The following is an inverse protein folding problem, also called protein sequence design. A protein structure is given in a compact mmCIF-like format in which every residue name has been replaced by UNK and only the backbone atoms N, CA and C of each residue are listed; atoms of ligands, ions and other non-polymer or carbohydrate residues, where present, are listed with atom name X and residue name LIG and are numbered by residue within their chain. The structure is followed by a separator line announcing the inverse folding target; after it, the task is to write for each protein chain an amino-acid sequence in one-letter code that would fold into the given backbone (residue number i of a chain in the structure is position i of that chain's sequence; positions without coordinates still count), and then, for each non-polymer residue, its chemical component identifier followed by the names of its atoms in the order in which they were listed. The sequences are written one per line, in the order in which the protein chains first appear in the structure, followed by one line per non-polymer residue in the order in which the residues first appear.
data_IF_272400085455
#
_entry.id   IF_272400085455
#
_cell.length_a   1.000
_cell.length_b   1.000
_cell.length_c   1.000
_cell.angle_alpha   90.00
_cell.angle_beta   90.00
_cell.angle_gamma   90.00
#
_symmetry.space_group_name_H-M   'P 1'
#
loop_
_entity.id
_entity.type
_entity.pdbx_description
1 polymer ?
#
# COMPACT_ATOMS: atom_id res chain seq x y z
N UNK A 1 -10.02 8.33 -30.50
CA UNK A 1 -11.00 8.19 -29.43
C UNK A 1 -10.82 7.82 -27.92
N UNK A 2 -11.40 7.84 -26.97
CA UNK A 2 -11.08 7.59 -25.88
C UNK A 2 -11.28 6.00 -25.43
N UNK A 3 -10.02 5.31 -25.30
CA UNK A 3 -10.58 3.61 -25.36
C UNK A 3 -10.81 3.45 -23.79
N UNK A 4 -11.26 2.71 -23.25
CA UNK A 4 -11.56 2.15 -21.81
C UNK A 4 -10.61 1.30 -21.51
N UNK A 5 -9.86 1.46 -20.61
CA UNK A 5 -8.79 -0.15 -19.82
C UNK A 5 -9.79 -0.90 -18.93
N UNK A 6 -9.22 -2.14 -19.26
CA UNK A 6 -9.72 -3.05 -18.63
C UNK A 6 -9.15 -3.73 -17.37
N UNK A 7 -9.63 -3.73 -16.71
CA UNK A 7 -8.61 -4.26 -14.93
C UNK A 7 -8.63 -5.79 -15.07
N UNK A 8 -7.74 -6.51 -16.19
CA UNK A 8 -7.79 -8.18 -16.58
C UNK A 8 -6.29 -8.89 -15.73
N UNK A 9 -6.85 -9.53 -15.84
CA UNK A 9 -5.59 -10.79 -15.44
C UNK A 9 -4.24 -10.30 -15.90
N UNK A 10 -4.20 -10.16 -17.56
CA UNK A 10 -2.97 -9.90 -18.10
C UNK A 10 -2.09 -8.46 -17.70
N UNK A 11 -3.08 -7.24 -17.32
CA UNK A 11 -2.80 -5.84 -16.96
C UNK A 11 -2.71 -6.46 -15.28
N UNK A 12 -2.63 -6.89 -14.58
CA UNK A 12 -2.71 -7.45 -13.10
C UNK A 12 -1.37 -7.94 -13.36
N UNK A 13 -0.73 -9.15 -14.34
CA UNK A 13 0.09 -10.24 -14.42
C UNK A 13 1.22 -9.11 -14.79
N UNK A 14 1.01 -8.12 -16.44
CA UNK A 14 2.36 -7.47 -16.37
C UNK A 14 3.03 -6.80 -15.27
N UNK A 15 1.80 -5.53 -14.26
CA UNK A 15 1.87 -4.80 -13.31
C UNK A 15 3.01 -5.60 -11.86
N UNK A 16 2.54 -6.70 -11.21
CA UNK A 16 3.28 -7.38 -11.00
C UNK A 16 4.79 -7.97 -11.30
N UNK A 17 4.72 -8.69 -12.93
CA UNK A 17 6.51 -8.62 -13.19
C UNK A 17 7.12 -7.76 -13.33
N UNK A 18 6.57 -6.42 -13.70
CA UNK A 18 7.52 -5.00 -13.38
C UNK A 18 7.56 -4.87 -11.86
N UNK A 19 6.79 -4.60 -11.06
CA UNK A 19 7.11 -4.70 -9.51
C UNK A 19 8.28 -5.90 -8.91
N UNK A 20 8.63 -7.33 -9.83
CA UNK A 20 9.30 -7.71 -9.47
C UNK A 20 10.51 -7.33 -9.99
N UNK A 21 10.43 -6.91 -10.96
CA UNK A 21 11.26 -6.40 -11.52
C UNK A 21 12.35 -5.21 -10.80
N UNK A 22 11.69 -4.71 -10.51
CA UNK A 22 12.16 -2.91 -9.44
C UNK A 22 13.12 -3.37 -8.31
N UNK A 23 14.10 -2.43 -8.04
CA UNK A 23 14.64 -2.67 -6.60
C UNK A 23 14.13 -3.01 -5.64
N UNK A 24 12.95 -2.12 -5.89
CA UNK A 24 12.13 -1.62 -4.61
C UNK A 24 11.20 -2.60 -4.28
N UNK A 25 10.60 -3.96 -5.25
CA UNK A 25 9.56 -4.49 -5.38
C UNK A 25 8.20 -4.25 -5.37
N UNK A 26 8.44 -2.94 -6.29
CA UNK A 26 6.65 -2.59 -6.13
C UNK A 26 6.40 -1.48 -7.27
N UNK A 27 5.58 -1.44 -8.43
CA UNK A 27 5.22 -0.67 -9.48
C UNK A 27 3.75 -0.09 -9.19
N UNK A 28 3.61 1.47 -9.89
CA UNK A 28 2.36 2.03 -9.57
C UNK A 28 2.18 1.93 -11.17
N UNK A 29 0.58 1.47 -11.58
CA UNK A 29 0.04 1.93 -13.15
C UNK A 29 -0.80 2.62 -12.63
N UNK A 30 -0.70 4.16 -12.91
CA UNK A 30 -1.58 4.91 -13.28
C UNK A 30 -2.49 5.02 -13.76
N UNK A 31 -3.77 5.70 -13.43
CA UNK A 31 -5.08 5.99 -14.59
C UNK A 31 -5.37 7.31 -14.56
N UNK A 32 -4.58 8.00 -13.66
CA UNK A 32 -4.57 9.19 -13.50
C UNK A 32 -3.23 9.94 -14.54
N UNK A 33 -3.45 11.07 -15.33
CA UNK A 33 -2.52 11.75 -16.44
C UNK A 33 -1.34 12.26 -15.91
N UNK A 34 -0.90 12.39 -14.84
CA UNK A 34 0.31 13.11 -13.79
C UNK A 34 0.03 13.86 -12.20
N UNK A 35 1.39 13.75 -11.92
CA UNK A 35 0.92 13.75 -10.35
C UNK A 35 -0.44 15.28 -9.93
N UNK A 36 -0.02 16.07 -10.59
CA UNK A 36 -0.63 17.63 -10.60
C UNK A 36 -2.84 16.85 -10.63
N UNK A 37 -2.40 15.87 -11.30
CA UNK A 37 -4.22 15.43 -11.22
C UNK A 37 -5.44 15.68 -9.92
N UNK A 38 -6.04 16.00 -9.80
CA UNK A 38 -7.26 16.54 -8.98
C UNK A 38 -7.53 14.63 -8.01
N UNK A 39 -7.08 13.94 -8.54
CA UNK A 39 -7.70 12.45 -8.47
C UNK A 39 -6.78 11.10 -8.80
N UNK A 40 -5.72 10.74 -7.48
CA UNK A 40 -4.86 9.59 -8.14
C UNK A 40 -5.63 8.23 -7.93
N UNK A 41 -5.89 7.58 -9.16
CA UNK A 41 -6.15 6.14 -9.17
C UNK A 41 -5.09 5.52 -9.90
N UNK A 42 -4.50 4.46 -9.19
CA UNK A 42 -3.87 3.39 -9.75
C UNK A 42 -3.65 2.28 -8.53
N UNK A 43 -3.36 1.06 -9.77
CA UNK A 43 -2.77 -0.04 -9.54
C UNK A 43 -1.62 0.61 -8.44
N UNK A 44 -1.39 -0.54 -7.28
CA UNK A 44 -0.32 -0.58 -6.72
C UNK A 44 -0.15 -1.86 -6.54
N UNK A 45 1.16 -2.46 -7.12
CA UNK A 45 1.56 -3.79 -7.06
C UNK A 45 2.79 -3.97 -6.48
N UNK A 46 2.67 -4.73 -5.42
CA UNK A 46 3.58 -4.81 -4.06
C UNK A 46 4.05 -6.41 -3.88
N UNK A 47 5.28 -6.74 -3.88
CA UNK A 47 5.95 -7.89 -3.76
C UNK A 47 6.21 -8.54 -2.44
N UNK A 48 6.44 -9.46 -1.57
CA UNK A 48 6.56 -9.83 -0.55
C UNK A 48 8.21 -9.42 -0.44
N UNK A 49 8.50 -8.90 0.84
CA UNK A 49 9.27 -7.89 1.15
C UNK A 49 9.89 -6.72 0.69
N UNK A 50 9.25 -6.14 0.06
CA UNK A 50 9.01 -4.70 -0.12
C UNK A 50 8.65 -3.89 1.34
N UNK A 51 9.18 -3.38 2.35
CA UNK A 51 9.22 -2.44 3.39
C UNK A 51 8.52 -1.19 2.95
N UNK A 52 7.07 -0.92 3.09
CA UNK A 52 6.71 0.21 3.18
C UNK A 52 6.69 0.94 4.86
N UNK A 53 7.58 1.68 5.09
CA UNK A 53 7.88 2.80 6.30
C UNK A 53 6.49 3.41 7.00
N UNK A 54 5.66 2.85 7.90
CA UNK A 54 4.41 3.39 8.12
C UNK A 54 4.29 4.86 8.10
N UNK A 55 3.10 5.38 7.76
CA UNK A 55 3.16 6.74 7.93
C UNK A 55 1.47 6.84 7.99
N UNK A 56 1.55 8.33 7.91
CA UNK A 56 -0.38 8.75 7.68
C UNK A 56 -0.27 9.83 6.96
N UNK A 57 -1.74 10.42 6.35
CA UNK A 57 -1.25 11.77 5.89
C UNK A 57 -2.49 13.04 6.87
N UNK A 58 -1.74 13.97 6.60
CA UNK A 58 -2.48 14.81 8.11
C UNK A 58 -3.05 15.68 6.74
N UNK A 59 -3.53 15.89 5.92
CA UNK A 59 -4.28 16.86 4.71
C UNK A 59 -5.54 16.24 4.96
N UNK A 60 -6.70 16.71 5.40
CA UNK A 60 -7.97 15.98 5.14
C UNK A 60 -9.03 15.56 4.03
N UNK A 61 -7.86 16.16 3.07
CA UNK A 61 -8.44 15.27 1.55
C UNK A 61 -7.85 14.07 1.29
N UNK A 62 -6.60 13.69 2.06
CA UNK A 62 -5.69 12.45 1.76
C UNK A 62 -6.36 10.93 2.51
N UNK A 63 -7.72 11.31 2.19
CA UNK A 63 -7.80 9.99 2.97
C UNK A 63 -7.58 8.44 1.46
N UNK A 64 -7.09 7.30 1.82
CA UNK A 64 -6.76 6.62 1.06
C UNK A 64 -8.02 4.96 1.03
N UNK A 65 -8.21 4.95 0.02
CA UNK A 65 -9.13 3.98 -0.04
C UNK A 65 -8.30 2.65 -1.14
N UNK A 66 -7.76 1.18 -1.11
CA UNK A 66 -7.18 0.24 -1.33
C UNK A 66 -8.23 -1.22 -1.39
N UNK A 67 -8.28 -1.15 -2.31
CA UNK A 67 -9.25 -2.75 -3.06
C UNK A 67 -7.93 -3.97 -3.14
N UNK A 68 -8.00 -4.85 -2.72
CA UNK A 68 -7.28 -5.92 -3.44
C UNK A 68 -7.96 -6.65 -4.57
N UNK A 69 -7.17 -6.55 -5.39
CA UNK A 69 -7.12 -7.31 -6.51
C UNK A 69 -7.49 -8.43 -7.02
N UNK A 70 -6.18 -8.83 -6.40
CA UNK A 70 -5.13 -10.16 -6.46
C UNK A 70 -4.33 -10.11 -5.44
N UNK A 71 -3.76 -11.38 -4.96
CA UNK A 71 -2.80 -11.88 -3.74
C UNK A 71 -3.81 -11.86 -2.44
N UNK A 72 -2.57 -11.23 -1.62
CA UNK A 72 -3.22 -10.99 -0.61
C UNK A 72 -1.95 -10.42 0.41
N UNK A 73 -3.01 -8.88 1.02
CA UNK A 73 -2.54 -8.19 1.49
C UNK A 73 -2.51 -8.00 3.25
N UNK A 74 -1.69 -7.27 3.79
CA UNK A 74 -2.19 -7.17 5.17
C UNK A 74 -1.47 -5.76 5.42
N UNK A 75 -2.83 -5.19 6.11
CA UNK A 75 -2.74 -3.35 6.77
C UNK A 75 -2.72 -3.54 8.52
N UNK A 76 -1.38 -3.17 8.60
CA UNK A 76 -1.21 -2.80 10.15
C UNK A 76 -1.18 -1.29 10.46
N UNK A 77 -2.40 -0.96 11.61
CA UNK A 77 -2.54 0.22 12.28
C UNK A 77 -1.94 0.40 13.94
N UNK A 78 -1.73 1.41 13.91
CA UNK A 78 -0.67 2.20 15.11
C UNK A 78 -1.34 3.46 15.88
N UNK A 79 -1.03 3.40 16.93
CA UNK A 79 -1.22 4.50 17.47
C UNK A 79 -0.23 5.58 17.08
N UNK A 80 -0.39 6.69 18.44
CA UNK A 80 0.89 7.80 17.98
C UNK A 80 2.00 7.27 18.32
N UNK A 81 2.22 6.27 19.53
CA UNK A 81 3.31 5.70 20.17
C UNK A 81 4.17 4.13 19.12
N UNK A 82 3.76 3.91 17.92
CA UNK A 82 3.52 2.91 17.74
C UNK A 82 3.39 1.55 17.93
N UNK A 83 2.41 1.31 18.77
CA UNK A 83 2.19 0.38 19.22
C UNK A 83 0.95 0.10 17.85
N UNK A 84 0.61 -1.28 17.46
CA UNK A 84 -0.02 -1.74 17.20
C UNK A 84 -1.72 -1.74 17.35
N UNK A 85 -2.36 -1.19 17.11
CA UNK A 85 -4.12 -1.10 17.62
C UNK A 85 -4.30 -1.86 16.16
N UNK A 86 -4.39 -2.47 15.31
CA UNK A 86 -4.97 -3.45 14.52
C UNK A 86 -4.57 -4.30 13.35
N UNK A 87 -4.78 -5.02 13.17
CA UNK A 87 -4.32 -5.85 11.73
C UNK A 87 -5.36 -6.55 11.33
N UNK A 88 -5.36 -6.63 9.86
CA UNK A 88 -6.41 -7.03 8.88
C UNK A 88 -5.52 -7.84 7.83
N UNK A 89 -5.70 -8.79 6.81
CA UNK A 89 -5.50 -9.61 6.02
C UNK A 89 -6.93 -8.89 4.95
N UNK A 90 -6.51 -8.74 4.11
CA UNK A 90 -6.78 -8.44 2.95
C UNK A 90 -6.55 -8.96 1.52
N UNK A 91 -8.28 -10.14 0.86
CA UNK A 91 -7.88 -10.94 -0.12
C UNK A 91 -9.21 -10.13 -0.94
N UNK A 92 -9.31 -10.33 -2.38
CA UNK A 92 -10.47 -10.35 -3.00
C UNK A 92 -11.54 -10.38 -3.15
N UNK A 93 -11.52 -11.81 -2.68
CA UNK A 93 -13.17 -12.39 -2.13
C UNK A 93 -12.96 -12.97 -0.83
N UNK A 94 -12.31 -12.46 0.61
CA UNK A 94 -12.21 -12.70 1.43
C UNK A 94 -13.16 -11.43 2.50
N UNK A 95 -13.56 -12.27 3.55
CA UNK A 95 -14.37 -11.46 4.34
C UNK A 95 -14.08 -9.93 4.78
N UNK A 96 -12.69 -9.59 4.57
CA UNK A 96 -12.42 -8.43 3.86
C UNK A 96 -11.27 -8.22 2.90
N UNK A 97 -12.26 -7.32 1.84
CA UNK A 97 -11.00 -7.43 0.76
C UNK A 97 -10.64 -6.01 0.41
N UNK A 98 -11.12 -5.01 1.28
CA UNK A 98 -10.14 -3.67 0.93
C UNK A 98 -10.37 -2.85 2.13
N UNK A 99 -9.82 -1.89 2.86
CA UNK A 99 -9.71 -0.59 3.38
C UNK A 99 -10.01 0.79 3.03
N UNK A 100 -10.67 1.39 4.16
CA UNK A 100 -10.83 3.19 3.59
C UNK A 100 -9.90 3.67 5.05
N UNK A 101 -8.69 4.34 4.81
CA UNK A 101 -8.36 5.06 5.81
C UNK A 101 -8.28 6.13 6.26
N UNK A 102 -8.73 6.88 7.05
CA UNK A 102 -9.23 7.68 7.50
C UNK A 102 -7.72 8.79 7.53
N UNK A 103 -7.96 10.06 7.21
CA UNK A 103 -6.37 11.02 7.30
C UNK A 103 -6.08 10.75 9.03
N UNK A 104 -4.87 11.13 8.99
CA UNK A 104 -3.83 11.35 11.11
C UNK A 104 -3.78 9.75 10.96
N UNK A 105 -4.70 8.85 10.19
CA UNK A 105 -4.32 7.19 11.27
C UNK A 105 -2.88 6.84 10.31
N UNK A 106 -1.96 6.61 11.25
CA UNK A 106 -0.50 5.39 11.39
C UNK A 106 -0.85 3.91 10.92
N UNK A 107 -0.31 4.23 9.55
CA UNK A 107 -0.53 2.61 8.81
C UNK A 107 0.55 2.18 8.21
N UNK A 108 0.71 0.64 7.54
CA UNK A 108 1.39 0.43 6.49
C UNK A 108 0.91 -0.68 5.56
N UNK A 109 1.60 -0.82 5.02
CA UNK A 109 0.34 -2.48 3.99
C UNK A 109 1.80 -3.32 3.70
N UNK A 110 1.64 -4.37 3.56
CA UNK A 110 2.99 -5.31 2.86
C UNK A 110 2.24 -6.70 2.09
N UNK A 111 2.76 -7.04 1.08
CA UNK A 111 2.31 -7.87 -0.06
C UNK A 111 2.67 -9.60 1.12
N UNK A 112 1.57 -10.32 1.41
CA UNK A 112 1.90 -11.53 1.75
C UNK A 112 1.73 -12.36 0.95
N UNK A 113 1.43 -12.33 0.29
CA UNK A 113 1.61 -13.55 -1.42
C UNK A 113 2.47 -12.97 -2.61
N UNK A 114 3.26 -13.35 -3.38
CA UNK A 114 3.77 -13.17 -4.42
C UNK A 114 2.84 -12.50 -5.85
N UNK A 115 2.73 -11.55 -6.34
CA UNK A 115 2.15 -10.63 -6.86
C UNK A 115 0.61 -10.32 -6.83
N UNK A 116 0.48 -9.50 -5.30
CA UNK A 116 -0.28 -8.95 -4.87
C UNK A 116 -0.39 -7.43 -5.89
N UNK A 117 -1.80 -7.49 -5.85
CA UNK A 117 -2.14 -6.22 -6.86
C UNK A 117 -3.30 -5.89 -5.93
N UNK A 118 -3.48 -3.95 -5.29
CA UNK A 118 -4.28 -3.60 -5.31
C UNK A 118 -4.54 -2.21 -6.14
N UNK A 119 -6.16 -1.81 -6.50
CA UNK A 119 -6.57 -0.87 -6.70
C UNK A 119 -6.42 0.47 -5.44
N UNK A 120 -5.73 1.53 -5.68
CA UNK A 120 -5.82 2.46 -4.78
C UNK A 120 -5.99 3.53 -5.06
N UNK A 121 -6.80 4.44 -4.58
CA UNK A 121 -7.84 5.55 -4.32
C UNK A 121 -7.30 6.59 -3.15
N UNK A 122 -7.15 7.82 -4.00
CA UNK A 122 -7.13 9.24 -3.30
C UNK A 122 -6.64 10.30 -3.34
N UNK A 123 -7.14 11.43 -3.11
CA UNK A 123 -7.07 13.18 -3.62
C UNK A 123 -5.39 12.95 -3.65
N UNK A 124 -5.45 13.88 -5.17
CA UNK A 124 -3.79 14.62 -5.74
C UNK A 124 -4.16 15.85 -5.28
N UNK A 125 -3.23 16.65 -5.98
CA UNK A 125 -2.15 16.43 -6.15
C UNK A 125 -0.88 15.20 -5.34
N UNK A 126 -0.44 14.70 -6.02
CA UNK A 126 0.89 14.13 -5.34
C UNK A 126 1.77 15.09 -4.35
N UNK A 127 1.80 14.90 -2.83
CA UNK A 127 3.04 15.90 -1.98
C UNK A 127 3.31 14.42 -1.17
N UNK A 128 4.73 14.56 -1.52
CA UNK A 128 5.76 13.86 -0.49
C UNK A 128 5.22 13.90 0.86
N UNK A 129 5.61 12.80 1.44
CA UNK A 129 5.31 13.32 2.68
C UNK A 129 6.09 13.60 2.95
N UNK A 130 5.67 14.47 4.60
CA UNK A 130 6.59 15.37 5.43
C UNK A 130 7.12 14.20 6.49
N UNK A 131 8.13 15.30 7.44
CA UNK A 131 8.67 14.47 8.44
C UNK A 131 7.56 13.92 9.34
N UNK A 132 6.62 14.80 9.73
CA UNK A 132 5.50 14.61 10.73
C UNK A 132 4.44 13.62 10.41
N UNK A 133 3.81 13.23 9.32
CA UNK A 133 3.96 12.15 8.46
C UNK A 133 4.23 10.91 8.40
N UNK A 134 5.54 10.86 8.88
CA UNK A 134 6.37 9.21 8.69
C UNK A 134 6.31 9.03 10.56
N UNK A 135 6.24 7.97 10.73
CA UNK A 135 6.59 6.84 12.02
C UNK A 135 7.62 7.31 12.57
N UNK A 136 8.14 8.42 13.26
CA UNK A 136 9.75 8.56 13.69
C UNK A 136 10.10 7.24 14.41
N UNK A 137 9.42 6.40 15.12
CA UNK A 137 9.39 5.23 15.66
C UNK A 137 9.67 4.00 14.71
N UNK A 138 9.74 3.74 13.45
CA UNK A 138 9.91 2.48 12.73
C UNK A 138 11.47 3.05 11.52
N UNK A 139 11.92 2.35 11.65
CA UNK A 139 12.86 2.10 10.65
C UNK A 139 13.27 2.84 8.99
N UNK A 140 13.76 3.78 8.35
CA UNK A 140 14.05 4.23 7.18
C UNK A 140 13.95 2.86 6.13
N UNK A 141 13.13 3.47 5.31
CA UNK A 141 13.22 2.28 4.17
C UNK A 141 14.97 1.96 3.48
N UNK A 142 14.88 0.50 3.25
CA UNK A 142 16.48 0.69 2.69
C UNK A 142 17.56 0.34 4.36
N UNK A 143 17.01 1.15 5.67
CA UNK A 143 17.70 0.69 6.65
C UNK A 143 18.37 -0.72 7.13
N UNK A 144 19.48 -0.97 7.74
CA UNK A 144 19.36 -2.84 7.79
C UNK A 144 18.42 -3.09 8.77
N UNK A 145 17.26 -2.64 9.75
CA UNK A 145 16.57 -2.89 10.68
C UNK A 145 15.03 -2.98 9.95
N UNK A 146 14.94 -2.48 8.75
CA UNK A 146 14.08 -2.55 7.82
C UNK A 146 13.37 -3.58 7.55
N UNK A 147 13.76 -5.06 7.29
CA UNK A 147 13.67 -6.33 7.12
C UNK A 147 13.06 -7.04 8.45
N UNK A 148 13.93 -6.66 9.82
CA UNK A 148 13.40 -7.16 11.01
C UNK A 148 12.23 -6.67 11.19
N UNK A 149 11.81 -5.55 11.04
CA UNK A 149 10.69 -4.60 11.33
C UNK A 149 9.83 -5.19 10.66
N UNK A 150 9.58 -5.29 9.15
CA UNK A 150 9.00 -6.00 8.20
C UNK A 150 8.63 -7.46 8.55
N UNK A 151 9.58 -8.38 9.45
CA UNK A 151 8.88 -9.69 9.36
C UNK A 151 8.03 -9.66 10.99
N UNK A 152 9.13 -8.68 12.06
CA UNK A 152 7.63 -8.39 12.93
C UNK A 152 6.72 -8.57 12.83
N UNK A 153 6.32 -7.03 11.85
CA UNK A 153 5.06 -7.14 11.38
C UNK A 153 3.98 -7.90 10.76
N UNK A 154 4.87 -8.90 9.99
CA UNK A 154 4.16 -9.86 9.04
C UNK A 154 3.91 -10.81 10.22
N UNK A 155 4.11 -11.18 11.38
CA UNK A 155 3.92 -12.07 12.05
C UNK A 155 2.78 -12.01 13.11
N UNK A 156 2.52 -10.47 12.74
CA UNK A 156 1.00 -9.77 13.48
C UNK A 156 -0.12 -10.20 13.04
N UNK A 157 -0.01 -11.04 11.06
CA UNK A 157 -0.99 -11.16 10.02
C UNK A 157 -1.17 -12.30 10.06
N UNK A 158 -1.21 -13.11 10.92
CA UNK A 158 -1.62 -14.50 10.66
C UNK A 158 -3.06 -14.87 11.15
N UNK A 159 -3.87 -15.05 10.31
CA UNK A 159 -5.25 -15.90 10.24
C UNK A 159 -4.92 -17.13 10.19
N UNK A 160 -5.23 -18.31 11.49
CA UNK A 160 -4.81 -19.16 11.41
C UNK A 160 -6.17 -20.18 10.14
#
# INVERSE_FOLDING_TARGET
MKTPLLIDQALLDSVSLEAGRNPRQRKNRNFHADDTAPAHRLLNAIEPGSYLMPHRHLDANKDETMIVLRGRMGVVFFDDLGNVEQTAVLTPAGAVCGVDIPHGVYHTILALDPGTVMLEAKAGPYRPLEDAERAAWAPPEGAPESAAYLRALRARLVVD
#
